data_IF_199542586501
#
_entry.id   IF_199542586501
#
_cell.length_a   1.000
_cell.length_b   1.000
_cell.length_c   1.000
_cell.angle_alpha   90.00
_cell.angle_beta   90.00
_cell.angle_gamma   90.00
#
_symmetry.space_group_name_H-M   'P 1'
#
loop_
_entity.id
_entity.type
_entity.pdbx_description
1 polymer ?
#
# COMPACT_ATOMS: atom_id res chain seq x y z
N UNK A 1 -5.21 -11.09 2.61
CA UNK A 1 -5.78 -10.07 3.82
C UNK A 1 -7.57 -10.51 3.91
N UNK A 2 -7.71 -10.40 5.08
CA UNK A 2 -9.09 -10.43 5.42
C UNK A 2 -9.86 -8.98 5.08
N UNK A 3 -11.00 -9.48 4.56
CA UNK A 3 -11.61 -7.96 4.55
C UNK A 3 -12.29 -7.98 6.14
N UNK A 4 -12.73 -7.01 6.45
CA UNK A 4 -13.78 -6.55 7.84
C UNK A 4 -14.85 -6.01 7.42
N UNK A 5 -16.33 -6.51 7.57
CA UNK A 5 -17.25 -6.95 7.40
C UNK A 5 -17.83 -6.97 8.34
N UNK A 6 -18.02 -6.82 9.66
CA UNK A 6 -18.69 -6.83 10.87
C UNK A 6 -18.92 -5.22 11.33
N UNK A 7 -20.07 -5.06 12.46
CA UNK A 7 -20.20 -3.89 13.28
C UNK A 7 -19.21 -3.49 14.02
N UNK A 8 -18.36 -4.52 14.79
CA UNK A 8 -17.56 -3.81 15.49
C UNK A 8 -15.85 -3.22 14.69
N UNK A 9 -15.62 -4.12 13.18
CA UNK A 9 -14.81 -3.67 12.08
C UNK A 9 -15.29 -2.34 11.51
N UNK A 10 -16.66 -1.55 11.37
CA UNK A 10 -17.10 -0.75 11.09
C UNK A 10 -17.01 0.16 12.31
N UNK A 11 -16.77 0.11 13.51
CA UNK A 11 -16.56 0.95 14.21
C UNK A 11 -14.59 1.32 14.77
N UNK A 12 -14.18 0.61 14.47
CA UNK A 12 -12.92 0.51 14.43
C UNK A 12 -12.53 1.51 13.22
N UNK A 13 -12.97 1.27 12.43
CA UNK A 13 -12.82 2.05 10.64
C UNK A 13 -13.04 3.78 11.28
N UNK A 14 -14.21 3.83 11.60
CA UNK A 14 -14.78 5.12 11.84
C UNK A 14 -13.36 5.93 12.68
N UNK A 15 -13.35 5.18 13.99
CA UNK A 15 -12.21 5.89 14.87
C UNK A 15 -10.93 5.96 14.65
N UNK A 16 -10.40 5.27 13.14
CA UNK A 16 -9.55 5.83 12.51
C UNK A 16 -9.55 6.92 12.00
N UNK A 17 -10.40 6.58 10.89
CA UNK A 17 -11.10 7.98 10.57
C UNK A 17 -11.32 9.29 10.95
N UNK A 18 -11.87 9.04 12.13
CA UNK A 18 -11.69 10.18 12.94
C UNK A 18 -10.98 10.93 13.74
N UNK A 19 -9.96 9.97 13.80
CA UNK A 19 -7.96 10.41 14.73
C UNK A 19 -8.37 11.96 14.27
N UNK A 20 -7.55 12.52 15.21
CA UNK A 20 -6.83 13.85 14.85
C UNK A 20 -5.83 13.33 13.84
N UNK A 21 -5.11 12.67 13.84
CA UNK A 21 -4.26 11.92 12.84
C UNK A 21 -4.12 10.18 12.26
N UNK A 22 -5.11 10.30 11.26
CA UNK A 22 -5.69 8.78 10.80
C UNK A 22 -4.50 8.26 10.47
N UNK A 23 -3.23 8.83 10.12
CA UNK A 23 -1.84 8.38 9.39
C UNK A 23 -0.88 7.81 10.78
N UNK A 24 -1.17 8.19 11.09
CA UNK A 24 -0.02 8.12 12.78
C UNK A 24 -0.66 6.26 13.20
N UNK A 25 1.42 5.88 13.63
CA UNK A 25 1.28 4.21 13.36
C UNK A 25 0.93 4.17 15.18
N UNK A 26 1.21 5.45 15.99
CA UNK A 26 0.85 6.01 17.24
C UNK A 26 -0.71 5.38 17.66
N UNK A 27 -1.18 5.55 16.53
CA UNK A 27 -3.26 5.12 16.61
C UNK A 27 -2.88 3.43 16.54
N UNK A 28 -3.26 2.96 17.75
CA UNK A 28 -3.29 1.94 18.51
C UNK A 28 -4.41 0.37 17.70
N UNK A 29 -5.51 1.41 17.04
CA UNK A 29 -6.63 0.96 15.95
C UNK A 29 -6.27 0.20 15.00
N UNK A 30 -5.32 1.26 14.39
CA UNK A 30 -5.11 1.36 13.60
C UNK A 30 -4.77 2.58 12.49
N UNK A 31 -4.25 2.51 11.11
CA UNK A 31 -4.05 3.83 11.00
C UNK A 31 -4.24 3.57 9.05
N UNK A 32 -4.56 5.01 8.14
CA UNK A 32 -4.37 5.03 6.89
C UNK A 32 -2.97 4.87 6.10
N UNK A 33 -2.42 3.65 5.33
CA UNK A 33 -1.39 3.34 5.39
C UNK A 33 -1.47 3.88 3.07
N UNK A 34 -0.52 4.15 2.05
CA UNK A 34 -0.88 4.04 0.64
C UNK A 34 0.71 3.85 0.09
N UNK A 35 0.09 3.26 -1.01
CA UNK A 35 0.90 1.89 -1.74
C UNK A 35 0.66 2.69 -3.34
N UNK A 36 1.82 1.98 -4.22
CA UNK A 36 1.58 2.27 -5.46
C UNK A 36 1.49 0.83 -6.42
N UNK A 37 0.83 0.92 -7.47
CA UNK A 37 0.22 0.16 -8.54
C UNK A 37 0.79 0.46 -9.65
N UNK A 38 2.54 0.31 -9.92
CA UNK A 38 3.37 0.58 -10.75
C UNK A 38 3.25 -0.37 -12.01
N UNK A 39 2.46 0.08 -13.04
CA UNK A 39 2.10 -0.66 -14.21
C UNK A 39 2.88 -0.18 -15.34
N UNK A 40 3.73 -0.92 -16.53
CA UNK A 40 4.15 0.01 -17.57
C UNK A 40 4.21 -1.57 -18.57
N UNK A 41 3.33 -0.92 -19.47
CA UNK A 41 2.57 -2.13 -20.44
C UNK A 41 1.52 -2.72 -19.88
N UNK A 42 2.25 -4.24 -19.77
CA UNK A 42 0.66 -5.37 -19.09
C UNK A 42 1.22 -6.12 -18.27
N UNK A 43 2.86 -5.28 -17.34
CA UNK A 43 2.80 -5.78 -15.87
C UNK A 43 3.02 -4.77 -15.28
N UNK A 44 2.98 -5.59 -13.73
CA UNK A 44 2.95 -4.87 -12.17
C UNK A 44 4.67 -4.74 -11.71
N UNK A 45 4.72 -4.17 -10.97
CA UNK A 45 5.85 -3.88 -10.44
C UNK A 45 5.60 -4.50 -8.90
N UNK A 46 5.93 -5.64 -8.23
CA UNK A 46 5.70 -6.06 -6.64
C UNK A 46 6.97 -6.42 -6.22
N UNK A 47 6.46 -6.41 -4.89
CA UNK A 47 8.09 -6.71 -4.20
C UNK A 47 7.75 -7.92 -3.54
N UNK A 48 9.15 -8.89 -3.25
CA UNK A 48 8.63 -9.59 -2.32
C UNK A 48 8.96 -9.10 -0.74
N UNK A 49 7.98 -9.38 0.08
CA UNK A 49 8.03 -8.57 1.33
C UNK A 49 8.81 -9.83 2.29
N UNK A 50 9.60 -9.02 2.58
CA UNK A 50 10.65 -10.40 3.84
C UNK A 50 10.17 -10.55 4.63
N UNK A 51 9.25 -10.18 5.64
CA UNK A 51 8.33 -10.81 6.53
C UNK A 51 7.31 -11.46 6.10
N UNK A 52 6.39 -11.61 5.47
CA UNK A 52 5.42 -11.95 5.08
C UNK A 52 5.24 -13.24 4.27
N UNK A 53 6.73 -12.96 3.34
CA UNK A 53 7.52 -13.98 2.27
C UNK A 53 6.39 -14.16 0.73
N UNK A 54 5.30 -13.20 1.07
CA UNK A 54 4.79 -13.13 -0.32
C UNK A 54 4.64 -11.81 -1.39
N UNK A 55 4.48 -11.98 -2.54
CA UNK A 55 4.78 -10.98 -3.86
C UNK A 55 4.09 -9.15 -3.47
N UNK A 56 3.56 -8.96 -2.86
CA UNK A 56 2.94 -7.42 -2.89
C UNK A 56 3.18 -6.01 -3.87
N UNK A 57 2.15 -5.29 -3.36
CA UNK A 57 2.65 -4.12 -4.29
C UNK A 57 3.12 -3.08 -3.36
N UNK A 58 4.18 -2.49 -3.62
CA UNK A 58 5.01 -1.50 -2.45
C UNK A 58 4.14 -0.34 -2.18
N UNK A 59 4.95 -0.17 -0.72
CA UNK A 59 3.64 1.08 -0.23
C UNK A 59 4.23 1.18 1.25
N UNK A 60 3.90 1.64 1.96
CA UNK A 60 3.76 2.05 3.71
C UNK A 60 2.96 3.22 4.37
N UNK A 61 3.94 3.33 5.28
CA UNK A 61 2.69 4.42 6.19
C UNK A 61 3.18 5.87 5.33
N UNK A 62 2.10 6.66 5.77
CA UNK A 62 2.00 8.64 5.60
C UNK A 62 2.60 8.58 6.66
N UNK A 63 3.75 9.54 6.29
CA UNK A 63 5.44 10.37 7.20
C UNK A 63 4.13 11.91 7.21
N UNK A 64 4.23 12.37 8.13
CA UNK A 64 3.59 13.75 8.96
C UNK A 64 4.07 14.69 7.69
N UNK A 65 3.16 15.19 7.29
CA UNK A 65 3.09 16.65 6.65
C UNK A 65 2.99 15.84 4.84
N UNK A 66 3.12 14.71 4.59
CA UNK A 66 2.68 13.50 3.68
C UNK A 66 1.43 13.72 2.72
N UNK A 67 1.61 13.72 1.80
CA UNK A 67 -0.19 13.22 1.17
C UNK A 67 -0.03 12.05 0.86
N UNK A 68 -1.05 10.66 0.90
CA UNK A 68 -1.01 9.76 0.31
C UNK A 68 -0.07 9.45 -0.84
N UNK A 69 -0.60 10.38 -2.07
CA UNK A 69 0.14 10.53 -2.81
C UNK A 69 1.58 10.34 -3.33
N UNK A 70 2.02 11.48 -2.28
CA UNK A 70 3.19 11.84 -1.81
C UNK A 70 3.93 10.57 -1.01
N UNK A 71 3.41 10.00 -0.32
CA UNK A 71 3.81 8.51 0.49
C UNK A 71 4.15 7.34 -0.54
N UNK A 72 2.66 7.18 -1.46
CA UNK A 72 3.35 5.77 -2.21
C UNK A 72 4.47 5.94 -2.92
N UNK A 73 4.51 7.00 -3.47
CA UNK A 73 5.60 7.50 -4.46
C UNK A 73 7.11 7.57 -3.86
N UNK A 74 7.30 7.96 -2.32
CA UNK A 74 8.21 7.52 -2.12
C UNK A 74 8.65 6.35 -1.22
N UNK A 75 7.48 5.71 -1.13
CA UNK A 75 7.81 4.27 -0.66
C UNK A 75 7.61 3.41 -1.73
N UNK A 76 7.58 3.53 -2.76
CA UNK A 76 7.63 3.04 -4.32
C UNK A 76 9.22 2.83 -4.47
N UNK A 77 9.79 4.54 -4.41
CA UNK A 77 11.05 4.51 -4.60
C UNK A 77 12.59 3.83 -3.93
N UNK A 78 11.86 4.48 -2.29
CA UNK A 78 12.63 3.32 -0.98
C UNK A 78 12.71 1.64 -1.48
N UNK A 79 12.20 1.23 -1.48
CA UNK A 79 11.93 -0.07 -2.05
C UNK A 79 12.38 -0.94 -2.85
N UNK A 80 11.72 -0.02 -4.32
CA UNK A 80 12.30 -0.27 -5.84
C UNK A 80 13.03 0.40 -6.68
N UNK A 81 13.56 1.71 -5.86
CA UNK A 81 14.57 2.30 -7.01
C UNK A 81 13.70 3.33 -8.08
N UNK A 82 12.55 2.81 -8.41
CA UNK A 82 11.74 3.53 -9.21
C UNK A 82 11.33 4.54 -9.06
N UNK A 83 11.56 6.28 -9.48
CA UNK A 83 10.99 7.26 -9.39
C UNK A 83 9.91 7.38 -9.67
N UNK A 84 8.40 6.96 -9.63
CA UNK A 84 7.07 7.31 -10.12
C UNK A 84 6.59 8.85 -10.44
N UNK A 85 5.49 8.98 -11.07
CA UNK A 85 4.26 10.28 -10.90
C UNK A 85 2.66 9.55 -11.11
N UNK A 86 2.23 10.19 -10.36
CA UNK A 86 0.64 9.82 -10.69
C UNK A 86 0.22 9.75 -11.97
N UNK A 87 -0.58 8.00 -12.71
CA UNK A 87 -0.51 8.34 -13.61
C UNK A 87 -2.41 8.27 -13.57
N UNK A 88 -2.62 9.61 -13.65
CA UNK A 88 -3.97 9.91 -13.35
C UNK A 88 -4.29 11.15 -13.73
N UNK A 89 -5.43 12.18 -13.72
CA UNK A 89 -6.02 13.36 -14.00
C UNK A 89 -6.14 13.48 -12.61
N UNK A 90 -6.64 12.55 -11.48
CA UNK A 90 -7.51 13.05 -10.13
C UNK A 90 -6.35 12.55 -9.27
N UNK A 91 -6.31 12.56 -7.54
CA UNK A 91 -5.69 12.34 -6.70
C UNK A 91 -6.19 11.43 -5.71
N UNK A 92 -7.34 10.60 -6.72
CA UNK A 92 -7.58 9.26 -5.92
C UNK A 92 -7.52 8.39 -6.26
N UNK A 93 -7.19 7.70 -4.79
CA UNK A 93 -7.04 5.39 -4.85
C UNK A 93 -8.06 5.45 -6.07
N UNK A 94 -7.21 4.25 -6.74
CA UNK A 94 -8.02 3.30 -7.60
C UNK A 94 -8.30 2.19 -6.70
N UNK A 95 -7.76 1.64 -5.41
CA UNK A 95 -8.70 0.47 -4.83
C UNK A 95 -8.09 1.06 -3.16
N UNK A 96 -9.38 0.62 -2.32
CA UNK A 96 -8.83 0.93 -1.17
C UNK A 96 -9.00 -0.82 -0.51
N UNK A 97 -8.24 -1.16 0.43
CA UNK A 97 -7.98 -2.15 0.74
C UNK A 97 -8.01 -2.38 2.61
N UNK A 98 -8.89 -2.94 3.27
CA UNK A 98 -8.62 -2.71 4.59
C UNK A 98 -8.49 -4.25 5.38
N UNK A 99 -7.21 -4.29 6.45
CA UNK A 99 -6.75 -5.61 6.48
C UNK A 99 -6.33 -5.62 8.12
N UNK A 100 -6.02 -6.58 8.75
CA UNK A 100 -5.60 -7.07 10.05
C UNK A 100 -4.25 -7.37 9.87
N UNK A 101 -3.26 -6.12 10.40
CA UNK A 101 -1.86 -6.49 10.68
C UNK A 101 -2.04 -7.27 11.89
N UNK A 102 -0.77 -8.67 11.56
CA UNK A 102 -1.16 -9.52 13.21
C UNK A 102 0.09 -8.98 13.81
N UNK A 103 -0.39 -9.02 15.37
CA UNK A 103 0.66 -8.48 16.41
C UNK A 103 1.90 -8.68 15.98
N UNK A 104 3.13 -7.34 16.24
CA UNK A 104 4.84 -7.63 16.27
C UNK A 104 4.97 -6.90 17.68
N UNK A 105 5.28 -8.24 18.20
CA UNK A 105 6.22 -8.01 19.61
C UNK A 105 7.64 -7.14 19.99
N UNK A 106 8.45 -7.54 17.87
CA UNK A 106 9.67 -6.77 17.91
C UNK A 106 9.33 -5.47 17.86
N UNK A 107 8.26 -5.10 17.45
CA UNK A 107 8.15 -3.77 17.57
C UNK A 107 7.14 -2.57 18.15
N UNK A 108 6.56 -3.63 18.97
CA UNK A 108 5.88 -3.08 20.34
C UNK A 108 4.63 -2.68 19.58
N UNK A 109 4.01 -3.79 18.57
CA UNK A 109 3.12 -3.34 17.57
C UNK A 109 1.87 -4.62 17.78
N UNK A 110 0.82 -4.03 18.49
CA UNK A 110 -0.25 -5.11 18.57
C UNK A 110 -1.41 -5.10 17.56
N UNK A 111 -1.95 -6.21 17.31
CA UNK A 111 -2.39 -6.32 16.36
C UNK A 111 -3.75 -4.86 15.83
N UNK A 112 -3.79 -4.71 14.81
CA UNK A 112 -4.28 -3.28 14.16
C UNK A 112 -4.73 -3.60 12.57
N UNK A 113 -5.36 -1.90 12.29
CA UNK A 113 -6.17 -2.25 11.20
C UNK A 113 -5.43 -1.83 10.35
N UNK A 114 -4.87 -1.92 8.90
CA UNK A 114 -4.52 -0.88 7.88
C UNK A 114 -5.18 -0.78 7.35
N UNK A 115 -5.95 1.00 6.73
CA UNK A 115 -7.04 1.30 5.64
C UNK A 115 -5.71 1.71 4.59
N UNK A 116 -5.69 0.85 3.37
CA UNK A 116 -4.57 0.97 2.20
C UNK A 116 -5.34 1.81 1.49
N UNK A 117 -4.62 2.91 0.61
CA UNK A 117 -4.78 3.56 -0.44
C UNK A 117 -4.20 3.33 -1.70
N UNK A 118 -4.49 2.42 -2.51
CA UNK A 118 -3.56 1.94 -4.13
C UNK A 118 -3.79 3.05 -4.62
N UNK A 119 -2.77 3.78 -5.58
CA UNK A 119 -2.70 4.57 -6.16
C UNK A 119 -1.89 4.06 -7.34
N UNK A 120 -2.57 4.40 -8.75
CA UNK A 120 -1.71 3.88 -10.32
C UNK A 120 -0.93 4.98 -10.33
N UNK A 121 0.89 4.41 -10.87
CA UNK A 121 1.61 4.74 -10.46
C UNK A 121 2.18 4.50 -11.98
N UNK A 122 3.12 5.42 -12.81
CA UNK A 122 3.82 5.12 -14.00
C UNK A 122 5.60 5.32 -13.71
N UNK A 123 6.06 4.58 -14.12
CA UNK A 123 7.50 5.40 -14.14
C UNK A 123 8.21 6.14 -14.74
N UNK A 124 9.01 7.23 -14.12
CA UNK A 124 9.65 8.54 -14.92
C UNK A 124 10.85 8.05 -14.49
N UNK A 125 11.60 7.18 -14.37
CA UNK A 125 13.21 6.88 -14.20
C UNK A 125 13.58 5.88 -13.34
N UNK A 126 14.77 4.98 -13.81
CA UNK A 126 14.97 4.21 -12.50
C UNK A 126 16.20 4.72 -11.80
N UNK A 127 16.10 4.46 -10.52
CA UNK A 127 16.89 4.86 -9.75
C UNK A 127 17.44 3.80 -8.44
N UNK A 128 18.66 4.02 -7.65
CA UNK A 128 19.19 2.78 -7.00
C UNK A 128 18.34 2.78 -5.75
N UNK A 129 17.87 1.85 -5.13
CA UNK A 129 16.94 1.34 -4.54
C UNK A 129 17.99 1.84 -2.54
N UNK A 130 16.93 2.29 -1.59
CA UNK A 130 17.57 2.62 -0.78
C UNK A 130 17.81 1.66 0.40
N UNK A 131 16.29 0.64 -0.12
CA UNK A 131 16.22 -0.91 0.73
C UNK A 131 16.41 -1.89 0.22
N UNK A 132 17.10 -2.97 0.94
CA UNK A 132 17.95 -3.99 0.15
C UNK A 132 16.41 -5.31 0.27
N UNK A 133 15.10 -4.55 -1.07
CA UNK A 133 14.09 -6.36 -1.15
C UNK A 133 14.23 -6.72 -2.38
N UNK A 134 13.97 -7.44 -2.23
CA UNK A 134 13.51 -7.82 -4.17
C UNK A 134 12.34 -7.29 -4.50
N UNK A 135 12.46 -7.10 -5.60
CA UNK A 135 11.40 -6.50 -6.51
C UNK A 135 11.41 -7.05 -8.25
N UNK A 136 10.01 -7.12 -8.67
CA UNK A 136 10.29 -8.01 -10.00
C UNK A 136 8.83 -7.23 -10.60
N UNK A 137 9.29 -7.22 -12.29
CA UNK A 137 7.74 -6.92 -12.53
C UNK A 137 6.88 -8.59 -12.92
N UNK A 138 5.59 -8.14 -12.69
CA UNK A 138 4.77 -9.34 -12.86
C UNK A 138 4.25 -9.24 -14.06
N UNK A 139 3.14 -10.11 -15.46
CA UNK A 139 2.67 -10.27 -16.17
C UNK A 139 1.42 -10.04 -15.48
N UNK A 140 0.62 -9.30 -15.77
CA UNK A 140 -1.02 -9.48 -14.68
C UNK A 140 -1.71 -10.98 -14.79
N UNK A 141 -1.49 -11.91 -15.80
CA UNK A 141 -1.99 -13.43 -15.87
C UNK A 141 -1.35 -14.41 -14.53
N UNK A 142 0.28 -13.55 -13.33
CA UNK A 142 0.70 -14.18 -13.05
C UNK A 142 0.75 -13.58 -11.41
N UNK A 143 -0.37 -12.66 -11.71
CA UNK A 143 -0.64 -11.81 -10.54
C UNK A 143 -1.40 -12.77 -9.36
N UNK A 144 -0.76 -12.81 -8.23
CA UNK A 144 -1.69 -13.82 -7.17
C UNK A 144 -2.11 -13.57 -6.14
N UNK A 145 -2.17 -11.74 -6.02
CA UNK A 145 -3.01 -11.17 -4.50
C UNK A 145 -4.36 -11.07 -5.76
N UNK A 146 -5.38 -11.31 -4.70
CA UNK A 146 -7.07 -10.98 -4.77
C UNK A 146 -6.63 -9.41 -5.31
N UNK A 147 -6.40 -8.61 -4.01
CA UNK A 147 -6.37 -7.22 -4.31
C UNK A 147 -5.92 -6.98 -5.22
N UNK A 148 -4.47 -7.03 -5.88
CA UNK A 148 -3.83 -6.49 -7.22
C UNK A 148 -5.02 -6.89 -8.45
N UNK A 149 -5.37 -7.79 -8.31
CA UNK A 149 -6.66 -8.50 -9.35
C UNK A 149 -7.83 -7.49 -9.44
N UNK A 150 -8.69 -7.25 -8.14
CA UNK A 150 -9.50 -6.31 -7.86
C UNK A 150 -9.31 -4.91 -8.90
N UNK A 151 -8.14 -4.32 -8.21
CA UNK A 151 -7.46 -3.24 -8.48
C UNK A 151 -7.14 -3.00 -10.23
N UNK A 152 -6.92 -4.25 -10.62
CA UNK A 152 -6.55 -4.09 -12.41
C UNK A 152 -8.21 -3.87 -12.80
N UNK A 153 -9.25 -5.09 -12.45
CA UNK A 153 -10.29 -5.33 -13.33
C UNK A 153 -10.86 -3.67 -13.15
N UNK A 154 -10.56 -2.74 -11.81
CA UNK A 154 -11.24 -1.65 -11.94
C UNK A 154 -10.73 -0.73 -13.20
N UNK A 155 -9.82 -1.04 -13.69
CA UNK A 155 -8.96 -0.13 -14.45
C UNK A 155 -9.59 0.06 -15.85
N UNK A 156 -10.45 -1.03 -16.20
CA UNK A 156 -10.97 -1.80 -17.65
C UNK A 156 -12.01 -0.94 -17.97
#
# INVERSE_FOLDING_TARGET
>A
MKMIRNSSGNRDIESILSAKNPYSRLNRLGHITASGLVIKGEKVLLIFHPYIKKWFQPGGHIDESETPVQAAIREVHEETGYVCELDSDNQEPIDIDIHEIPANPKKDEGTHLHIDLLYRLRVVRQERSTENINCKWFAFKDIESIRIRRALESLV
#
